data_IF_626337351660
#
_entry.id   IF_626337351660
#
_cell.length_a   1.000
_cell.length_b   1.000
_cell.length_c   1.000
_cell.angle_alpha   90.00
_cell.angle_beta   90.00
_cell.angle_gamma   90.00
#
_symmetry.space_group_name_H-M   'P 1'
#
loop_
_entity.id
_entity.type
_entity.pdbx_description
1 polymer ?
#
# COMPACT_ATOMS: atom_id res chain seq x y z
N UNK A 1 4.18 5.58 15.15
CA UNK A 1 4.70 4.40 15.19
C UNK A 1 4.87 4.39 13.86
N UNK A 2 5.71 4.17 13.29
CA UNK A 2 5.92 3.36 11.89
C UNK A 2 5.61 2.03 11.35
N UNK A 3 5.48 1.55 10.64
CA UNK A 3 5.20 0.06 10.30
C UNK A 3 5.43 0.06 8.32
N UNK A 4 6.90 -0.79 8.68
CA UNK A 4 7.49 -0.85 7.55
C UNK A 4 7.41 -2.45 6.68
N UNK A 5 6.83 -2.43 5.43
CA UNK A 5 6.73 -3.06 4.54
C UNK A 5 8.13 -3.93 4.07
N UNK A 6 8.95 -2.56 3.73
CA UNK A 6 10.29 -3.17 2.74
C UNK A 6 11.17 -2.43 3.05
N UNK A 7 12.36 -3.01 4.00
CA UNK A 7 13.36 -2.25 4.19
C UNK A 7 14.54 -3.00 3.64
N UNK A 8 15.67 -2.36 2.96
CA UNK A 8 16.71 -2.87 1.75
C UNK A 8 16.52 -3.31 0.81
N UNK A 9 15.66 -3.25 0.14
CA UNK A 9 15.10 -4.15 -0.96
C UNK A 9 14.47 -5.59 -0.51
N UNK A 10 14.24 -5.65 1.11
CA UNK A 10 13.89 -7.25 1.38
C UNK A 10 12.82 -7.00 2.04
N UNK A 11 11.21 -7.69 1.45
CA UNK A 11 9.76 -7.73 2.58
C UNK A 11 10.45 -8.65 4.01
N UNK A 12 9.64 -7.45 4.98
CA UNK A 12 10.13 -8.00 6.43
C UNK A 12 9.45 -9.36 7.20
N UNK A 13 9.59 -10.16 7.69
CA UNK A 13 9.58 -11.59 7.95
C UNK A 13 7.77 -11.59 8.24
N UNK A 14 7.24 -10.51 9.03
CA UNK A 14 6.14 -10.33 9.23
C UNK A 14 5.27 -10.64 8.32
N UNK A 15 5.68 -9.88 7.39
CA UNK A 15 4.66 -10.22 6.17
C UNK A 15 4.60 -11.06 5.35
N UNK A 16 5.64 -11.79 5.17
CA UNK A 16 5.64 -13.49 5.38
C UNK A 16 4.83 -15.04 6.15
N UNK A 17 4.30 -13.95 7.07
CA UNK A 17 3.57 -15.17 7.98
C UNK A 17 2.21 -15.62 7.33
N UNK A 18 2.25 -16.86 6.84
CA UNK A 18 0.87 -16.74 6.47
C UNK A 18 -0.72 -16.86 7.03
N UNK A 19 -0.44 -16.23 8.85
CA UNK A 19 -1.44 -16.37 9.27
C UNK A 19 -1.80 -14.47 9.67
N UNK A 20 -0.72 -13.98 8.64
CA UNK A 20 -1.07 -12.35 8.38
C UNK A 20 -2.31 -12.14 8.84
N UNK A 21 -2.88 -12.18 7.68
CA UNK A 21 -4.66 -11.96 7.69
C UNK A 21 -5.35 -11.90 8.41
N UNK A 22 -5.33 -12.65 9.23
CA UNK A 22 -6.05 -13.13 10.50
C UNK A 22 -5.50 -12.19 11.65
N UNK A 23 -4.47 -11.86 11.54
CA UNK A 23 -3.46 -10.71 12.71
C UNK A 23 -3.56 -9.12 11.97
N UNK A 24 -4.26 -8.95 11.24
CA UNK A 24 -4.59 -7.31 10.54
C UNK A 24 -6.13 -6.90 11.00
N UNK A 25 -5.57 -5.78 11.68
CA UNK A 25 -7.10 -5.19 11.91
C UNK A 25 -8.27 -4.67 10.91
N UNK A 26 -9.54 -4.69 11.02
CA UNK A 26 -10.29 -4.45 9.77
C UNK A 26 -9.98 -3.09 10.17
N UNK A 27 -9.97 -2.09 8.71
CA UNK A 27 -10.13 -0.67 8.77
C UNK A 27 -11.26 0.23 9.05
N UNK A 28 -11.22 0.90 9.98
CA UNK A 28 -12.70 1.56 10.48
C UNK A 28 -13.23 1.86 9.53
N UNK A 29 -14.81 2.39 9.22
CA UNK A 29 -15.05 3.43 9.01
C UNK A 29 -14.96 4.96 8.44
N UNK A 30 -14.24 5.52 9.70
CA UNK A 30 -13.99 6.66 9.63
C UNK A 30 -12.54 7.04 9.00
N UNK A 31 -11.84 5.69 8.61
CA UNK A 31 -10.66 6.00 7.89
C UNK A 31 -10.80 5.78 5.95
N UNK A 32 -11.11 7.41 5.84
CA UNK A 32 -11.18 7.58 4.20
C UNK A 32 -9.83 7.11 3.24
N UNK A 33 -8.94 6.78 4.24
CA UNK A 33 -7.49 7.10 3.32
C UNK A 33 -6.55 6.34 4.31
N UNK A 34 -5.38 5.56 3.66
CA UNK A 34 -4.11 4.99 4.06
C UNK A 34 -3.04 6.27 3.56
N UNK A 35 -2.04 6.51 3.95
CA UNK A 35 -0.89 7.15 3.62
C UNK A 35 0.23 5.92 3.66
N UNK A 36 0.80 6.06 2.42
CA UNK A 36 2.07 5.33 2.28
C UNK A 36 3.22 5.91 1.87
N UNK A 37 4.68 6.05 2.63
CA UNK A 37 5.95 6.22 2.34
C UNK A 37 6.77 5.49 1.66
N UNK A 38 7.50 5.75 0.91
CA UNK A 38 8.29 4.93 0.08
C UNK A 38 9.53 5.98 -0.73
N UNK A 39 10.49 5.34 -0.89
CA UNK A 39 12.18 5.90 -0.95
C UNK A 39 12.85 4.50 -1.89
N UNK A 40 13.51 5.23 -3.56
CA UNK A 40 14.58 3.90 -3.47
C UNK A 40 15.97 4.14 -3.61
N UNK A 41 16.40 5.25 -2.43
CA UNK A 41 17.83 5.58 -1.70
C UNK A 41 18.91 5.57 -3.17
N UNK A 42 19.77 5.45 -3.74
CA UNK A 42 20.65 5.60 -4.70
C UNK A 42 20.00 4.97 -6.10
N UNK A 43 19.42 3.47 -5.37
CA UNK A 43 19.61 2.92 -6.68
C UNK A 43 17.84 3.53 -7.14
N UNK A 44 17.51 3.21 -9.28
CA UNK A 44 16.87 3.32 -9.71
C UNK A 44 15.33 2.17 -10.00
N UNK A 45 14.47 2.50 -8.85
CA UNK A 45 13.03 1.59 -8.87
C UNK A 45 12.28 1.72 -9.89
N UNK A 46 11.08 1.03 -10.58
CA UNK A 46 10.04 1.43 -11.07
C UNK A 46 9.19 0.10 -10.32
N UNK A 47 7.54 1.09 -10.38
CA UNK A 47 6.71 0.28 -9.80
C UNK A 47 5.61 0.37 -11.02
N UNK A 48 4.76 -0.66 -10.55
CA UNK A 48 3.44 -0.89 -11.53
C UNK A 48 2.67 -1.80 -10.65
N UNK A 49 1.36 -0.69 -10.70
CA UNK A 49 0.16 -1.31 -9.81
C UNK A 49 -0.58 -2.17 -10.69
N UNK A 50 -0.63 -3.10 -10.50
CA UNK A 50 -1.17 -4.70 -11.35
C UNK A 50 -2.58 -4.37 -11.21
N UNK A 51 -2.74 -4.76 -10.09
CA UNK A 51 -4.54 -4.52 -9.63
C UNK A 51 -4.87 -3.34 -8.72
N UNK A 52 -6.01 -2.67 -9.02
CA UNK A 52 -6.74 -2.02 -7.89
C UNK A 52 -8.22 -2.57 -7.94
N UNK A 53 -8.29 -3.39 -7.07
CA UNK A 53 -10.18 -3.76 -7.62
C UNK A 53 -10.55 -3.51 -5.84
N UNK A 54 -12.02 -3.58 -6.03
CA UNK A 54 -12.76 -3.59 -4.51
C UNK A 54 -13.85 -4.93 -4.93
N UNK A 55 -13.71 -6.17 -4.01
CA UNK A 55 -14.58 -7.32 -4.42
C UNK A 55 -15.77 -7.22 -3.85
N UNK A 56 -16.32 -6.00 -2.96
CA UNK A 56 -17.46 -6.05 -3.37
C UNK A 56 -17.75 -4.28 -3.32
N UNK A 57 -18.09 -3.78 -4.60
CA UNK A 57 -18.42 -2.61 -4.71
C UNK A 57 -19.85 -2.23 -4.68
N UNK A 58 -20.46 -2.85 -3.93
CA UNK A 58 -22.20 -2.47 -3.38
C UNK A 58 -21.41 -1.83 -1.85
N UNK A 59 -20.38 -1.98 -1.37
CA UNK A 59 -20.01 -1.75 0.02
C UNK A 59 -18.95 -0.86 0.08
N UNK A 60 -17.78 -0.84 -0.86
CA UNK A 60 -16.62 -0.27 -1.06
C UNK A 60 -16.56 0.48 -2.40
N UNK A 61 -16.30 1.47 -2.98
CA UNK A 61 -15.53 1.37 -4.06
C UNK A 61 -14.30 1.27 -4.97
N UNK A 62 -13.89 1.06 -5.52
CA UNK A 62 -12.27 0.59 -6.04
C UNK A 62 -11.71 1.69 -6.00
N UNK A 63 -10.73 1.05 -5.22
CA UNK A 63 -8.95 1.83 -4.51
C UNK A 63 -8.93 3.00 -5.66
N UNK A 64 -8.64 3.91 -5.06
CA UNK A 64 -7.73 5.19 -6.31
C UNK A 64 -6.35 5.99 -5.31
N UNK A 65 -5.46 6.02 -6.61
CA UNK A 65 -4.25 6.10 -6.16
C UNK A 65 -4.12 8.27 -6.66
N UNK A 66 -2.97 8.67 -5.48
CA UNK A 66 -3.11 9.76 -6.20
C UNK A 66 -1.94 9.93 -7.06
N UNK A 67 -1.80 8.94 -7.08
CA UNK A 67 0.10 8.67 -8.19
C UNK A 67 -0.92 7.62 -9.25
N UNK A 68 0.18 8.06 -10.29
CA UNK A 68 0.15 7.52 -11.54
C UNK A 68 0.30 5.78 -11.53
N UNK A 69 0.00 4.86 -12.14
CA UNK A 69 -0.36 3.43 -11.67
C UNK A 69 0.72 2.68 -11.95
N UNK A 70 1.73 3.37 -12.67
CA UNK A 70 2.88 3.22 -13.32
C UNK A 70 4.15 4.74 -13.22
N UNK A 71 5.08 3.98 -12.53
CA UNK A 71 6.28 5.21 -12.53
C UNK A 71 7.41 4.97 -11.98
N UNK A 72 8.19 5.93 -11.47
CA UNK A 72 9.47 5.39 -11.13
C UNK A 72 9.29 6.05 -9.45
N UNK A 73 10.07 4.93 -8.39
CA UNK A 73 10.44 5.04 -7.03
C UNK A 73 11.01 6.27 -6.42
N UNK A 74 10.70 7.39 -6.15
CA UNK A 74 11.21 8.44 -5.74
C UNK A 74 12.62 8.47 -5.14
N UNK A 75 13.71 9.35 -5.22
CA UNK A 75 15.01 9.11 -4.62
C UNK A 75 15.19 9.44 -2.84
N UNK A 76 14.35 10.43 -2.85
CA UNK A 76 14.10 10.91 -1.45
C UNK A 76 12.57 10.64 -0.60
N UNK A 77 12.63 10.28 0.53
CA UNK A 77 11.14 9.85 1.16
C UNK A 77 9.80 10.81 0.89
N UNK A 78 9.97 11.85 0.17
CA UNK A 78 8.79 12.53 -0.77
C UNK A 78 7.99 12.23 -1.27
N UNK A 79 7.67 10.78 -1.57
CA UNK A 79 6.32 10.26 -2.01
C UNK A 79 5.70 9.41 -1.56
N UNK A 80 4.54 10.88 -0.63
CA UNK A 80 3.28 9.90 0.36
C UNK A 80 2.57 9.56 -0.92
N UNK A 81 1.60 8.45 -1.10
CA UNK A 81 0.83 8.33 -1.61
C UNK A 81 -0.55 7.45 -0.98
N UNK A 82 -1.42 8.77 -1.48
CA UNK A 82 -3.09 8.37 -0.70
C UNK A 82 -3.92 7.04 -1.54
N UNK A 83 -3.83 6.10 -0.93
CA UNK A 83 -4.41 4.96 -1.23
C UNK A 83 -6.34 5.52 -0.92
N UNK A 84 -6.97 6.32 -1.60
CA UNK A 84 -8.72 6.07 -1.19
C UNK A 84 -9.54 5.21 -1.79
N UNK A 85 -10.23 4.61 -0.42
CA UNK A 85 -10.76 3.13 -0.53
C UNK A 85 -10.46 2.63 0.43
N UNK A 86 -11.00 1.96 1.30
CA UNK A 86 -10.51 1.38 2.83
C UNK A 86 -11.46 0.43 3.03
N UNK A 87 -11.30 -1.10 2.06
CA UNK A 87 -12.15 -2.33 2.44
C UNK A 87 -10.67 -3.35 1.77
N UNK A 88 -9.77 -3.54 1.91
CA UNK A 88 -8.76 -4.78 1.35
C UNK A 88 -9.62 -6.12 2.20
N UNK A 89 -10.64 -6.33 1.72
CA UNK A 89 -10.54 -7.80 1.87
C UNK A 89 -10.92 -9.14 0.72
N UNK A 90 -9.98 -9.18 0.16
CA UNK A 90 -9.84 -10.95 -0.64
C UNK A 90 -9.44 -10.24 -2.03
#
# INVERSE_FOLDING_TARGET
MEIYAISEGKVLSYLLDPELENKLPIIPSEVSYVNFTWKSGVKKYYYHFNRLKSLDESILKTPSLTIKTKGRVPKRPKGNFINHCCYFFY
#
